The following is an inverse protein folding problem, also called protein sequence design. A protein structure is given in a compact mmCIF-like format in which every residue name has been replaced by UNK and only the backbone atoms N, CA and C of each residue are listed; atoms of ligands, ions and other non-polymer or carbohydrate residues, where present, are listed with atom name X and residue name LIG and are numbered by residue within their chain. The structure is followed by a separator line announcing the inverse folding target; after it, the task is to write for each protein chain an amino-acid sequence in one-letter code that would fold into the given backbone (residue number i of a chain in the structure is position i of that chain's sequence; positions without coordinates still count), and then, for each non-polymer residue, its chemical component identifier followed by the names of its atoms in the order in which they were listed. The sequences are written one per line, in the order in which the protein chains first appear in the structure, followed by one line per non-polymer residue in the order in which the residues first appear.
data_IF_843792106842
#
_entry.id   IF_843792106842
#
_cell.length_a   1.000
_cell.length_b   1.000
_cell.length_c   1.000
_cell.angle_alpha   90.00
_cell.angle_beta   90.00
_cell.angle_gamma   90.00
#
_symmetry.space_group_name_H-M   'P 1'
#
loop_
_entity.id
_entity.type
_entity.pdbx_description
1 polymer ?
#
# COMPACT_ATOMS: atom_id res chain seq x y z
N UNK A 1 11.54 7.06 12.45
CA UNK A 1 11.33 6.42 11.06
C UNK A 1 10.72 7.58 10.38
N UNK A 2 11.17 8.10 9.11
CA UNK A 2 10.95 8.68 8.08
C UNK A 2 9.62 8.55 7.42
N UNK A 3 8.25 9.23 7.89
CA UNK A 3 6.90 9.66 7.34
C UNK A 3 6.33 10.27 6.35
N UNK A 4 5.65 10.10 5.53
CA UNK A 4 5.29 11.34 4.76
C UNK A 4 4.21 11.90 5.77
N UNK A 5 3.94 13.10 5.98
CA UNK A 5 3.49 14.32 6.77
C UNK A 5 2.13 14.80 5.51
N UNK A 6 2.62 14.98 4.45
CA UNK A 6 2.17 15.70 3.05
C UNK A 6 0.48 15.42 3.77
N UNK A 7 -0.55 16.78 3.05
CA UNK A 7 -2.06 16.48 3.09
C UNK A 7 -2.34 15.45 2.60
N UNK A 8 -3.41 14.89 2.86
CA UNK A 8 -3.99 13.65 1.81
C UNK A 8 -4.14 14.34 0.43
N UNK A 9 -5.67 15.10 1.00
CA UNK A 9 -6.73 15.47 -0.12
C UNK A 9 -5.91 16.19 -0.93
N UNK A 10 -4.77 17.41 -0.33
CA UNK A 10 -3.90 18.38 -1.76
C UNK A 10 -3.09 17.39 -2.42
N UNK A 11 -2.86 16.17 -2.26
CA UNK A 11 -1.90 15.35 -2.97
C UNK A 11 -2.51 14.25 -3.94
N UNK A 12 -3.76 13.93 -3.20
CA UNK A 12 -5.02 13.16 -3.93
C UNK A 12 -5.53 13.94 -5.22
N UNK A 13 -6.07 15.32 -5.04
CA UNK A 13 -5.90 16.17 -6.31
C UNK A 13 -5.10 16.85 -7.10
N UNK A 14 -3.53 16.51 -6.59
CA UNK A 14 -2.47 16.87 -7.28
C UNK A 14 -2.18 15.37 -8.19
N UNK A 15 -2.01 14.54 -7.71
CA UNK A 15 -2.23 13.25 -8.47
C UNK A 15 -2.80 12.23 -9.41
N UNK A 16 -4.23 13.28 -9.29
CA UNK A 16 -5.62 12.41 -9.76
C UNK A 16 -6.19 10.78 -8.97
N UNK A 17 -5.71 11.14 -7.63
CA UNK A 17 -6.08 9.65 -7.06
C UNK A 17 -7.46 9.77 -6.23
N UNK A 18 -8.50 8.87 -6.20
CA UNK A 18 -9.36 9.04 -5.40
C UNK A 18 -8.73 8.76 -4.10
N UNK A 19 -9.66 9.81 -2.92
CA UNK A 19 -9.20 9.68 -1.61
C UNK A 19 -9.38 8.15 -1.09
N UNK A 20 -10.72 8.15 -1.92
CA UNK A 20 -10.95 6.64 -1.24
C UNK A 20 -10.22 5.25 -0.70
N UNK A 21 -9.61 5.15 -1.89
CA UNK A 21 -8.34 4.37 -2.02
C UNK A 21 -7.38 4.34 -1.06
N UNK A 22 -6.92 5.56 -0.53
CA UNK A 22 -6.48 5.62 0.48
C UNK A 22 -7.07 4.96 1.99
N UNK A 23 -8.29 5.47 2.06
CA UNK A 23 -9.12 5.01 2.92
C UNK A 23 -9.48 6.55 3.88
N UNK A 24 -9.79 7.09 3.01
CA UNK A 24 -10.28 8.32 3.39
C UNK A 24 -11.50 8.94 3.05
N UNK A 25 -12.68 9.06 3.71
CA UNK A 25 -13.97 9.15 2.71
C UNK A 25 -14.28 10.39 3.18
N UNK A 26 -13.41 11.61 2.56
CA UNK A 26 -13.71 13.02 2.38
C UNK A 26 -12.84 13.47 1.12
N UNK A 27 -13.56 13.89 0.32
CA UNK A 27 -13.95 14.58 -0.90
C UNK A 27 -13.04 16.11 -0.24
N UNK A 28 -12.91 16.54 -1.73
CA UNK A 28 -11.81 17.79 -2.01
C UNK A 28 -13.15 18.78 -2.20
N UNK A 29 -13.60 19.87 -1.63
CA UNK A 29 -14.50 21.34 -1.26
C UNK A 29 -13.30 22.23 -2.90
N UNK A 30 -12.35 21.97 -2.88
CA UNK A 30 -11.25 22.79 -3.52
C UNK A 30 -11.85 22.20 -5.28
N UNK A 31 -11.67 22.63 -6.12
CA UNK A 31 -11.82 22.89 -7.78
C UNK A 31 -10.14 22.12 -7.91
N UNK A 32 -10.32 21.84 -9.35
CA UNK A 32 -8.80 21.20 -9.73
C UNK A 32 -7.93 22.38 -9.66
N UNK A 33 -6.56 21.74 -9.73
CA UNK A 33 -5.44 22.61 -9.48
C UNK A 33 -5.29 23.98 -11.46
N UNK A 34 -5.05 25.23 -10.65
CA UNK A 34 -4.43 25.94 -11.86
C UNK A 34 -3.66 24.90 -12.80
N UNK A 35 -3.99 25.02 -13.88
CA UNK A 35 -2.71 24.82 -15.21
C UNK A 35 -3.15 23.44 -14.85
N UNK A 36 -4.06 23.09 -14.28
CA UNK A 36 -4.46 21.53 -14.67
C UNK A 36 -4.77 21.10 -15.93
N UNK A 37 -5.12 21.99 -17.34
CA UNK A 37 -5.22 21.72 -18.77
C UNK A 37 -4.00 21.93 -19.59
N UNK A 38 -2.66 22.25 -18.86
CA UNK A 38 -1.90 22.03 -19.74
C UNK A 38 -1.69 20.59 -20.10
N UNK A 39 -0.95 20.50 -21.28
CA UNK A 39 -0.40 19.23 -22.05
C UNK A 39 1.00 18.91 -20.77
N UNK A 40 0.62 17.75 -20.22
CA UNK A 40 2.04 17.45 -19.78
C UNK A 40 3.06 16.51 -20.53
N UNK A 41 4.31 17.34 -20.01
CA UNK A 41 5.37 16.61 -21.08
C UNK A 41 5.14 15.19 -20.50
N UNK A 42 6.22 14.21 -21.28
CA UNK A 42 6.38 12.36 -21.07
C UNK A 42 6.83 12.50 -19.76
N UNK A 43 8.10 13.25 -19.81
CA UNK A 43 8.94 13.38 -17.92
C UNK A 43 7.96 13.50 -16.94
N UNK A 44 7.00 14.45 -16.84
CA UNK A 44 5.87 15.21 -15.73
C UNK A 44 4.99 13.98 -15.97
N UNK A 45 4.07 13.07 -16.90
CA UNK A 45 3.21 11.88 -16.76
C UNK A 45 4.24 11.05 -15.96
N UNK A 46 5.34 10.23 -16.63
CA UNK A 46 5.96 9.33 -16.13
C UNK A 46 6.50 9.82 -14.73
N UNK A 47 6.51 10.74 -14.11
CA UNK A 47 6.63 11.32 -12.70
C UNK A 47 6.08 11.47 -11.75
N UNK A 48 4.60 11.73 -12.70
CA UNK A 48 3.19 11.56 -11.79
C UNK A 48 3.35 10.27 -11.33
N UNK A 49 3.04 9.16 -12.17
CA UNK A 49 2.64 7.88 -12.05
C UNK A 49 3.65 7.20 -10.43
N UNK A 50 5.01 7.77 -11.15
CA UNK A 50 5.98 7.13 -10.03
C UNK A 50 5.73 7.64 -8.52
N UNK A 51 5.10 8.95 -8.29
CA UNK A 51 4.54 9.75 -7.30
C UNK A 51 3.10 9.11 -6.50
N UNK A 52 2.28 8.61 -7.84
CA UNK A 52 1.03 8.00 -7.50
C UNK A 52 1.16 6.65 -6.41
N UNK A 53 2.14 6.25 -7.23
CA UNK A 53 2.73 4.73 -6.23
C UNK A 53 3.15 4.78 -5.24
N UNK A 54 4.38 5.75 -5.31
CA UNK A 54 4.39 6.12 -3.57
C UNK A 54 3.67 6.58 -2.40
N UNK A 55 2.76 7.60 -3.04
CA UNK A 55 2.08 7.93 -2.83
C UNK A 55 1.04 7.14 -1.42
N UNK A 56 0.41 6.24 -2.46
CA UNK A 56 -0.78 5.09 -1.72
C UNK A 56 0.07 4.18 -1.48
N UNK A 57 1.46 3.44 -1.43
CA UNK A 57 1.87 2.48 -0.73
C UNK A 57 2.74 3.48 0.49
N UNK A 58 2.64 4.49 0.56
CA UNK A 58 3.10 5.28 2.25
C UNK A 58 4.70 5.26 1.91
N UNK A 59 5.47 5.25 0.74
CA UNK A 59 6.62 5.01 0.71
C UNK A 59 7.67 6.37 -0.04
N UNK A 60 9.20 6.09 1.15
CA UNK A 60 9.44 7.01 0.59
C UNK A 60 10.89 6.74 -0.57
N UNK A 61 10.74 7.91 -0.71
CA UNK A 61 11.56 7.71 -2.43
C UNK A 61 13.20 6.63 -2.43
N UNK A 62 14.14 6.77 -1.48
CA UNK A 62 15.13 6.01 -1.43
C UNK A 62 14.56 4.25 -1.27
N UNK A 63 13.91 4.01 -0.48
CA UNK A 63 12.86 2.59 -0.20
C UNK A 63 12.44 2.17 -1.79
N UNK A 64 11.48 3.29 -1.94
CA UNK A 64 10.94 2.75 -3.53
C UNK A 64 11.92 2.82 -4.50
N UNK A 65 13.09 3.50 -5.07
CA UNK A 65 14.44 2.84 -5.67
C UNK A 65 14.82 1.96 -5.21
N UNK A 66 15.14 1.61 -4.28
CA UNK A 66 15.23 -0.08 -3.87
C UNK A 66 14.74 -0.71 -4.29
N UNK A 67 13.70 -0.55 -4.35
CA UNK A 67 12.34 -1.93 -4.09
C UNK A 67 12.03 -1.95 -6.17
N UNK A 68 12.64 -1.00 -6.42
CA UNK A 68 12.44 -1.35 -8.23
C UNK A 68 13.88 -1.84 -8.63
N UNK A 69 15.32 -1.10 -7.82
CA UNK A 69 16.29 -1.95 -8.50
C UNK A 69 16.35 -3.32 -8.18
N UNK A 70 16.27 -3.77 -6.80
CA UNK A 70 15.41 -5.44 -6.30
C UNK A 70 14.43 -5.79 -7.57
N UNK A 71 13.81 -5.22 -7.90
CA UNK A 71 12.19 -5.92 -8.84
C UNK A 71 13.34 -6.05 -10.73
N UNK A 72 14.01 -4.87 -10.67
CA UNK A 72 15.09 -4.86 -12.18
C UNK A 72 15.67 -6.11 -11.86
N UNK A 73 16.33 -6.56 -11.13
CA UNK A 73 17.57 -7.81 -11.04
C UNK A 73 16.53 -9.22 -10.91
N UNK A 74 15.20 -9.30 -11.19
CA UNK A 74 14.41 -10.73 -11.28
C UNK A 74 14.52 -10.83 -12.22
N UNK A 75 14.61 -11.90 -13.11
CA UNK A 75 14.22 -12.28 -13.97
C UNK A 75 12.19 -12.08 -14.52
N UNK A 76 11.66 -11.64 -15.31
CA UNK A 76 10.32 -11.28 -15.87
C UNK A 76 9.83 -9.79 -15.95
N UNK A 77 9.01 -9.44 -15.50
CA UNK A 77 8.38 -7.85 -16.39
C UNK A 77 8.84 -7.04 -14.89
N UNK A 78 9.59 -6.35 -14.36
CA UNK A 78 10.10 -5.23 -13.87
C UNK A 78 8.91 -4.72 -12.91
N UNK A 79 8.10 -4.04 -14.02
CA UNK A 79 6.61 -3.59 -13.40
C UNK A 79 5.87 -4.36 -12.61
N UNK A 80 5.38 -5.35 -13.22
CA UNK A 80 4.58 -6.19 -12.30
C UNK A 80 5.33 -7.04 -11.08
N UNK A 81 6.81 -7.12 -11.14
CA UNK A 81 7.35 -7.37 -10.05
C UNK A 81 7.37 -6.39 -8.65
N UNK A 82 7.91 -4.98 -9.41
CA UNK A 82 8.06 -4.25 -8.44
C UNK A 82 6.27 -4.15 -7.55
N UNK A 83 5.00 -3.76 -8.30
CA UNK A 83 3.34 -4.40 -7.54
C UNK A 83 3.64 -5.51 -6.85
N UNK A 84 4.13 -6.30 -7.19
CA UNK A 84 4.44 -7.84 -6.28
C UNK A 84 5.14 -7.54 -4.72
N UNK A 85 6.50 -6.60 -5.09
CA UNK A 85 6.88 -6.22 -3.85
C UNK A 85 6.06 -4.98 -2.99
N UNK A 86 5.67 -3.89 -2.89
CA UNK A 86 4.73 -3.27 -2.80
C UNK A 86 3.48 -3.99 -2.38
N UNK A 87 2.90 -4.40 -3.00
CA UNK A 87 1.65 -5.34 -1.84
C UNK A 87 1.95 -5.94 -1.18
N UNK A 88 3.16 -7.36 -1.05
CA UNK A 88 3.57 -7.80 -0.09
C UNK A 88 4.31 -7.11 1.18
N UNK A 89 3.88 -5.79 1.18
CA UNK A 89 5.07 -5.61 2.42
C UNK A 89 3.98 -5.60 3.53
N UNK A 90 4.52 -5.88 4.85
CA UNK A 90 3.69 -5.94 5.77
C UNK A 90 2.56 -5.17 6.52
N UNK A 91 3.09 -3.72 6.08
CA UNK A 91 2.01 -2.86 6.32
C UNK A 91 0.69 -2.45 5.18
N UNK A 92 1.33 -3.38 4.13
CA UNK A 92 0.22 -3.30 3.61
C UNK A 92 -0.81 -3.78 3.17
N UNK A 93 -0.44 -4.91 3.74
CA UNK A 93 -0.81 -6.49 3.82
C UNK A 93 -1.52 -6.54 5.28
N UNK A 94 -1.19 -5.99 6.39
CA UNK A 94 -2.28 -5.59 7.59
C UNK A 94 -3.40 -4.50 6.44
N UNK A 95 -3.20 -3.66 5.95
CA UNK A 95 -4.47 -2.54 5.36
C UNK A 95 -5.15 -3.67 4.57
N UNK A 96 -4.79 -4.27 4.10
CA UNK A 96 -5.32 -5.76 2.64
C UNK A 96 -6.43 -6.71 3.68
N UNK A 97 -5.81 -6.95 4.42
CA UNK A 97 -6.73 -7.89 5.46
C UNK A 97 -7.94 -6.64 6.25
N UNK A 98 -7.90 -5.51 6.56
CA UNK A 98 -8.75 -4.84 7.59
C UNK A 98 -8.50 -4.84 8.36
N UNK A 99 -7.20 -4.97 9.00
CA UNK A 99 -6.70 -4.59 10.48
C UNK A 99 -6.69 -3.15 10.40
N UNK A 100 -6.76 -2.45 9.68
CA UNK A 100 -6.51 -0.90 9.46
C UNK A 100 -7.23 -0.36 8.52
N UNK A 101 -7.96 0.84 8.79
CA UNK A 101 -8.87 1.23 7.78
C UNK A 101 -7.65 3.06 6.84
N UNK A 102 -6.58 2.83 7.35
CA UNK A 102 -5.73 3.34 6.05
C UNK A 102 -4.29 2.74 6.34
N UNK A 103 -3.18 2.91 4.98
CA UNK A 103 -2.14 2.00 4.91
C UNK A 103 -1.18 2.84 5.78
N UNK A 104 -1.68 4.12 6.37
CA UNK A 104 -0.73 4.71 7.30
C UNK A 104 -0.91 4.72 8.63
N UNK A 105 -2.20 3.98 9.44
CA UNK A 105 -2.92 3.29 10.30
C UNK A 105 -2.22 1.80 10.13
N UNK A 106 -2.05 1.08 9.43
CA UNK A 106 -1.81 -0.20 9.28
C UNK A 106 0.25 -0.43 9.51
N UNK A 107 0.72 0.79 9.19
CA UNK A 107 2.09 0.89 9.71
C UNK A 107 2.32 1.54 10.85
N UNK A 108 1.56 1.87 11.76
CA UNK A 108 1.52 2.48 13.04
C UNK A 108 1.12 1.36 13.80
N UNK A 109 0.01 0.10 13.77
CA UNK A 109 -0.15 -1.15 14.07
C UNK A 109 1.41 -2.10 14.28
N UNK A 110 1.66 -2.07 13.14
CA UNK A 110 2.81 -2.74 12.72
C UNK A 110 4.11 -2.80 13.79
N UNK A 111 4.27 -0.88 13.25
CA UNK A 111 5.20 -0.73 13.76
C UNK A 111 5.47 -0.32 15.79
N UNK A 112 4.26 -0.63 16.49
CA UNK A 112 4.08 -0.21 17.74
C UNK A 112 3.72 -1.98 18.13
N UNK A 113 4.43 -3.09 17.51
CA UNK A 113 4.09 -4.64 17.40
C UNK A 113 2.93 -5.09 17.77
N UNK A 114 1.82 -4.50 17.16
CA UNK A 114 0.34 -5.75 17.28
C UNK A 114 0.27 -6.63 16.76
N UNK A 115 0.98 -6.77 15.57
CA UNK A 115 0.78 -8.19 14.35
C UNK A 115 1.68 -9.05 14.82
N UNK A 116 1.54 -10.93 15.02
CA UNK A 116 2.70 -11.62 14.26
C UNK A 116 2.64 -11.93 13.24
N UNK A 117 3.78 -12.66 12.50
CA UNK A 117 3.30 -13.44 11.36
C UNK A 117 4.34 -14.69 11.87
N UNK A 118 3.27 -16.16 11.27
CA UNK A 118 4.06 -17.31 11.87
C UNK A 118 4.08 -17.23 13.33
N UNK A 119 3.20 -16.78 14.12
CA UNK A 119 3.23 -16.70 15.62
C UNK A 119 4.26 -15.61 16.14
N UNK A 120 5.18 -15.08 15.43
CA UNK A 120 6.06 -14.27 15.83
C UNK A 120 5.89 -13.13 15.66
N UNK A 121 6.04 -11.73 16.59
CA UNK A 121 5.61 -10.54 16.70
C UNK A 121 6.45 -9.86 15.80
N UNK A 122 6.08 -9.00 14.81
CA UNK A 122 6.90 -8.26 13.74
C UNK A 122 6.66 -6.94 13.82
N UNK A 123 7.78 -6.07 14.21
CA UNK A 123 7.40 -4.57 14.48
C UNK A 123 7.89 -3.83 12.69
N UNK A 124 8.76 -4.30 12.14
CA UNK A 124 9.16 -4.02 10.90
C UNK A 124 8.01 -3.82 9.75
N UNK A 125 7.23 -2.87 9.65
CA UNK A 125 6.75 -2.73 8.54
C UNK A 125 7.00 -2.65 7.23
N UNK A 126 8.10 -2.94 6.52
CA UNK A 126 8.33 -3.14 5.43
C UNK A 126 8.99 -4.60 5.11
N UNK A 127 8.77 -5.56 6.31
CA UNK A 127 8.66 -6.99 6.03
C UNK A 127 7.95 -7.63 4.99
N UNK A 128 8.74 -8.54 4.23
CA UNK A 128 8.10 -8.53 2.89
C UNK A 128 7.55 -10.15 3.04
N UNK A 129 5.97 -10.82 3.30
CA UNK A 129 5.38 -11.77 3.50
C UNK A 129 5.31 -12.66 2.40
N UNK A 130 5.35 -13.92 2.77
CA UNK A 130 5.21 -15.28 1.97
C UNK A 130 4.01 -15.47 1.63
N UNK A 131 4.07 -16.32 0.63
CA UNK A 131 3.00 -17.46 0.00
C UNK A 131 2.81 -18.44 1.51
N UNK A 132 1.76 -18.57 1.95
CA UNK A 132 1.82 -19.72 3.29
C UNK A 132 1.99 -18.81 4.67
N UNK A 133 2.50 -17.69 4.50
CA UNK A 133 2.62 -16.78 5.75
C UNK A 133 1.00 -16.55 6.22
N UNK A 134 1.07 -16.76 7.85
CA UNK A 134 -0.04 -16.78 8.70
C UNK A 134 0.32 -15.24 9.10
N UNK A 135 -0.62 -13.98 9.42
CA UNK A 135 -0.61 -13.20 9.86
C UNK A 135 -1.49 -12.79 10.80
N UNK A 136 -1.41 -12.82 11.77
CA UNK A 136 -2.48 -12.66 13.32
C UNK A 136 -2.27 -11.16 14.05
N UNK A 137 -3.31 -10.75 14.66
CA UNK A 137 -3.23 -9.72 15.67
C UNK A 137 -2.72 -10.15 16.99
N UNK A 138 -2.16 -9.97 17.81
CA UNK A 138 -1.26 -10.12 18.98
C UNK A 138 -2.65 -10.46 20.16
N UNK A 139 -2.70 -10.83 20.83
CA UNK A 139 -4.08 -11.44 21.57
C UNK A 139 -4.09 -10.01 22.29
N UNK A 140 -3.54 -9.27 22.95
CA UNK A 140 -3.49 -7.98 23.91
C UNK A 140 -4.10 -6.78 22.65
N UNK A 141 -3.89 -7.01 21.79
CA UNK A 141 -4.27 -5.83 20.55
C UNK A 141 -5.81 -6.49 20.47
N UNK A 142 -6.22 -7.77 20.41
CA UNK A 142 -7.65 -8.07 19.70
C UNK A 142 -8.91 -7.02 20.19
N UNK A 143 -8.32 -6.34 21.48
CA UNK A 143 -9.58 -5.15 21.66
C UNK A 143 -9.43 -3.98 21.54
N UNK A 144 -8.59 -3.39 20.94
CA UNK A 144 -8.50 -2.46 20.53
C UNK A 144 -9.90 -1.95 19.22
N UNK A 145 -10.79 -1.30 19.79
CA UNK A 145 -11.57 -0.36 19.13
C UNK A 145 -11.44 -0.51 17.39
N UNK A 146 -10.15 0.10 17.13
CA UNK A 146 -9.86 0.30 15.72
C UNK A 146 -9.96 -0.49 14.93
N UNK A 147 -8.76 -1.89 15.26
CA UNK A 147 -8.85 -3.11 14.72
C UNK A 147 -10.18 -3.79 14.35
N UNK A 148 -11.08 -3.94 15.76
CA UNK A 148 -12.05 -4.26 15.51
C UNK A 148 -13.30 -3.83 14.56
N UNK A 149 -13.41 -2.59 14.68
CA UNK A 149 -14.34 -1.36 13.63
C UNK A 149 -13.71 -1.74 12.10
N UNK A 150 -12.38 -1.95 12.20
CA UNK A 150 -11.79 -2.24 10.72
C UNK A 150 -12.28 -3.51 10.30
N UNK A 151 -12.03 -4.42 10.60
CA UNK A 151 -12.42 -6.11 10.58
C UNK A 151 -13.63 -6.42 9.78
N UNK A 152 -14.88 -5.71 10.61
CA UNK A 152 -15.98 -5.66 10.18
C UNK A 152 -16.36 -5.08 8.60
N UNK A 153 -15.59 -4.37 8.21
CA UNK A 153 -16.05 -3.48 7.08
C UNK A 153 -14.94 -3.96 5.91
N UNK A 154 -13.97 -4.66 6.25
CA UNK A 154 -13.00 -5.38 5.46
C UNK A 154 -13.19 -5.99 4.20
N UNK A 155 -13.26 -5.33 3.23
CA UNK A 155 -12.99 -6.35 1.54
C UNK A 155 -11.41 -6.72 1.31
N UNK A 156 -12.00 -8.18 1.67
CA UNK A 156 -10.08 -8.93 1.42
C UNK A 156 -10.17 -8.86 -0.37
N UNK A 157 -8.87 -8.49 -1.10
CA UNK A 157 -8.94 -9.19 -2.06
C UNK A 157 -8.34 -10.87 -2.10
N UNK A 158 -8.69 -11.71 -3.67
CA UNK A 158 -8.84 -13.06 -3.54
C UNK A 158 -7.43 -13.59 -3.16
N UNK A 159 -6.56 -12.98 -3.14
CA UNK A 159 -4.99 -13.12 -3.04
C UNK A 159 -4.70 -13.83 -1.07
N UNK A 160 -5.22 -13.01 -0.73
CA UNK A 160 -5.73 -13.18 1.17
C UNK A 160 -6.98 -13.82 1.76
N UNK A 161 -6.69 -14.31 2.79
CA UNK A 161 -7.77 -15.17 3.20
C UNK A 161 -8.06 -14.57 4.45
N UNK A 162 -9.24 -14.39 4.86
CA UNK A 162 -9.32 -13.27 6.63
C UNK A 162 -10.12 -14.53 7.37
N UNK A 163 -9.53 -14.77 8.19
CA UNK A 163 -10.69 -15.09 9.57
C UNK A 163 -10.90 -14.00 10.46
N UNK A 164 -12.42 -13.49 10.59
CA UNK A 164 -12.36 -11.83 11.25
C UNK A 164 -12.52 -12.56 13.15
N UNK A 165 -12.87 -13.70 13.15
CA UNK A 165 -13.04 -14.39 14.82
C UNK A 165 -12.24 -14.18 15.00
N UNK A 166 -11.02 -15.08 14.85
CA UNK A 166 -9.59 -15.57 14.81
C UNK A 166 -9.18 -13.97 14.68
N UNK A 167 -9.09 -13.25 14.09
CA UNK A 167 -8.44 -12.35 13.76
C UNK A 167 -6.61 -12.58 12.74
N UNK A 168 -6.82 -13.36 12.30
CA UNK A 168 -5.39 -14.06 11.47
C UNK A 168 -6.24 -13.79 9.73
N UNK A 169 -5.13 -14.00 8.80
CA UNK A 169 -5.30 -13.88 7.93
C UNK A 169 -4.18 -14.64 7.32
N UNK A 170 -4.40 -15.20 5.83
CA UNK A 170 -3.66 -15.85 5.58
C UNK A 170 -3.27 -15.58 4.43
N UNK A 171 -2.14 -15.70 3.30
CA UNK A 171 -1.43 -15.22 2.03
C UNK A 171 -1.70 -16.61 1.41
N UNK A 172 -2.51 -16.76 0.45
CA UNK A 172 -2.93 -18.01 -0.36
C UNK A 172 -1.77 -18.27 -1.91
N UNK A 173 -1.81 -16.30 -2.81
CA UNK A 173 -0.60 -16.57 -3.36
C UNK A 173 -0.34 -15.12 -3.79
N UNK A 174 0.76 -14.75 -4.69
CA UNK A 174 1.33 -13.44 -4.90
C UNK A 174 -0.20 -12.49 -5.66
N UNK A 175 0.14 -11.48 -4.73
CA UNK A 175 -0.66 -10.12 -5.48
C UNK A 175 -0.45 -10.35 -6.97
N UNK A 176 -1.71 -9.85 -7.83
CA UNK A 176 -1.43 -9.45 -9.50
C UNK A 176 -1.87 -8.17 -9.44
N UNK A 177 -1.63 -7.78 -11.01
CA UNK A 177 -1.96 -6.29 -11.11
C UNK A 177 -3.57 -6.03 -10.72
N UNK A 178 -3.93 -6.92 -11.87
CA UNK A 178 -5.80 -7.17 -11.28
C UNK A 178 -6.28 -7.25 -9.77
N UNK A 179 -5.58 -7.48 -9.13
CA UNK A 179 -6.19 -6.81 -7.35
C UNK A 179 -5.80 -5.91 -6.75
N UNK A 180 -5.57 -4.58 -7.33
CA UNK A 180 -5.21 -3.26 -7.46
C UNK A 180 -6.80 -2.88 -7.60
N UNK A 181 -7.46 -2.07 -5.93
CA UNK A 181 -8.42 -1.41 -6.46
C UNK A 181 -8.10 0.32 -6.73
N UNK A 182 -7.11 0.56 -7.75
CA UNK A 182 -6.62 1.89 -7.98
C UNK A 182 -5.96 1.82 -9.47
N UNK A 183 -5.93 1.83 -10.49
CA UNK A 183 -5.46 2.16 -11.99
C UNK A 183 -3.61 3.11 -11.70
N UNK A 184 -2.56 1.93 -11.97
CA UNK A 184 -1.40 2.19 -12.08
C UNK A 184 -0.62 1.91 -13.18
N UNK A 185 -0.15 2.72 -13.77
CA UNK A 185 0.97 2.45 -15.28
C UNK A 185 2.26 2.19 -14.72
N UNK A 186 2.59 0.52 -14.35
CA UNK A 186 4.11 0.21 -14.03
C UNK A 186 4.58 0.91 -14.91
N UNK A 187 4.50 0.35 -16.49
CA UNK A 187 5.26 0.92 -17.71
C UNK A 187 5.95 2.07 -17.77
N UNK A 188 5.10 3.07 -17.23
CA UNK A 188 5.99 5.03 -17.26
C UNK A 188 6.54 4.56 -15.99
N UNK A 189 6.31 3.79 -14.83
CA UNK A 189 7.52 3.74 -13.67
C UNK A 189 8.70 3.10 -14.29
N UNK A 190 8.72 2.22 -14.61
CA UNK A 190 10.31 1.73 -15.46
C UNK A 190 10.43 2.94 -15.99
N UNK A 191 9.99 3.38 -17.27
CA UNK A 191 10.71 4.52 -18.44
C UNK A 191 11.19 5.38 -17.59
N UNK A 192 10.54 6.05 -16.21
CA UNK A 192 11.21 6.81 -15.59
C UNK A 192 12.24 6.43 -14.95
N UNK A 193 12.81 5.29 -14.48
CA UNK A 193 14.17 5.13 -13.95
C UNK A 193 14.91 4.36 -14.61
N UNK A 194 14.70 4.01 -15.98
CA UNK A 194 15.71 3.59 -17.09
C UNK A 194 15.98 4.85 -18.18
N UNK A 195 16.16 5.89 -17.33
CA UNK A 195 16.75 7.46 -17.79
C UNK A 195 17.70 7.07 -17.08
#
# INVERSE_FOLDING_TARGET
MARNRQPVLKKCRALGIDPVVLGVNKSSKRGPRPNANKKPTEYAVQLREKQKAKFIYNVMEKQFRKIYEEAARKLGVTGLTLIEYLERRLENVVYRLGFAKTRRQARQIVSHGHVAVNGRRVNIASYRVKVGDVISIIENSKNLDIIKTSVEDATVPAWLELDRAAFTGKVLQNPTKDDLDFDLNESLIVEFYSR
#
